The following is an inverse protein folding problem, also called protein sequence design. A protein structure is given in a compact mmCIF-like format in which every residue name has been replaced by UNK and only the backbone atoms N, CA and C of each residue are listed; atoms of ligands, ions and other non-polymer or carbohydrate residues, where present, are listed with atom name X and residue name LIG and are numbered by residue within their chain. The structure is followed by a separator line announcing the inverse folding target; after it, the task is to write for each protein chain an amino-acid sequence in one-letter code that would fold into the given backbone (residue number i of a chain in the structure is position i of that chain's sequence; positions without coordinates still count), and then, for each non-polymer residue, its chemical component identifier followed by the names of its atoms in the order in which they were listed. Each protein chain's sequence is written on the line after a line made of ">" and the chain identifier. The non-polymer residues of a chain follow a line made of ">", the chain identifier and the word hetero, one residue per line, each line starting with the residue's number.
data_IF_338704867605
#
_entry.id   IF_338704867605
#
_cell.length_a   1.000
_cell.length_b   1.000
_cell.length_c   1.000
_cell.angle_alpha   90.00
_cell.angle_beta   90.00
_cell.angle_gamma   90.00
#
_symmetry.space_group_name_H-M   'P 1'
#
loop_
_entity.id
_entity.type
_entity.pdbx_description
1 polymer ?
#
# COMPACT_ATOMS: atom_id res chain seq x y z
N UNK A 1 -11.61 11.75 35.69
CA UNK A 1 -11.35 9.83 35.87
C UNK A 1 -10.59 9.64 34.45
N UNK A 2 -9.12 9.80 34.33
CA UNK A 2 -8.28 9.63 33.24
C UNK A 2 -7.77 8.16 33.76
N UNK A 3 -8.22 7.17 33.50
CA UNK A 3 -7.31 6.04 34.24
C UNK A 3 -7.47 4.92 33.86
N UNK A 4 -8.72 4.84 32.48
CA UNK A 4 -9.26 3.71 32.12
C UNK A 4 -8.45 3.12 30.62
N UNK A 5 -7.68 4.06 29.71
CA UNK A 5 -7.12 3.74 28.59
C UNK A 5 -8.05 3.46 27.57
N UNK A 6 -9.90 3.72 27.70
CA UNK A 6 -10.50 4.09 26.63
C UNK A 6 -10.72 5.16 25.94
N UNK A 7 -10.71 4.80 24.22
CA UNK A 7 -10.55 5.80 23.54
C UNK A 7 -12.00 5.92 23.30
N UNK A 8 -13.13 7.00 23.01
CA UNK A 8 -14.44 7.05 22.54
C UNK A 8 -14.08 8.01 21.34
N UNK A 9 -14.59 7.10 19.96
CA UNK A 9 -14.70 8.25 18.79
C UNK A 9 -16.12 7.76 18.61
N UNK A 10 -16.86 8.97 18.08
CA UNK A 10 -17.79 8.96 17.26
C UNK A 10 -17.57 9.13 15.86
N UNK A 11 -17.86 8.61 14.78
CA UNK A 11 -18.16 8.10 13.23
C UNK A 11 -19.48 8.76 12.88
N UNK A 12 -19.27 9.44 11.53
CA UNK A 12 -20.28 9.65 10.34
C UNK A 12 -20.56 8.57 10.42
N UNK A 13 -22.05 8.09 10.16
CA UNK A 13 -22.39 7.00 9.81
C UNK A 13 -22.52 6.30 8.35
N UNK A 14 -22.51 7.48 7.71
CA UNK A 14 -21.37 6.91 6.35
C UNK A 14 -20.43 5.85 6.27
N UNK A 15 -19.53 6.60 7.07
CA UNK A 15 -18.28 5.90 7.48
C UNK A 15 -18.58 4.80 7.96
N UNK A 16 -19.33 4.67 9.21
CA UNK A 16 -19.58 3.79 9.96
C UNK A 16 -20.24 2.36 9.72
N UNK A 17 -21.19 2.59 7.86
CA UNK A 17 -21.44 1.37 7.19
C UNK A 17 -20.09 0.86 6.28
N UNK A 18 -18.61 1.86 6.19
CA UNK A 18 -17.52 0.82 5.25
C UNK A 18 -17.19 0.37 6.31
N UNK A 19 -16.72 0.78 7.93
CA UNK A 19 -16.16 0.18 9.26
C UNK A 19 -16.84 -1.69 9.18
N UNK A 20 -18.33 -0.98 9.57
CA UNK A 20 -19.15 -2.03 9.75
C UNK A 20 -19.52 -3.66 8.79
N UNK A 21 -18.62 -3.39 7.82
CA UNK A 21 -18.86 -4.41 6.42
C UNK A 21 -20.17 -4.22 5.49
N UNK A 22 -20.80 -3.09 5.83
CA UNK A 22 -22.19 -3.06 4.56
C UNK A 22 -21.88 -2.13 3.50
N UNK A 23 -20.61 -1.52 3.27
CA UNK A 23 -19.47 -0.93 2.17
C UNK A 23 -18.85 -1.27 1.30
N UNK A 24 -18.56 -1.04 0.48
CA UNK A 24 -17.20 -0.75 -0.28
C UNK A 24 -15.84 -0.46 0.58
N UNK A 25 -15.24 -1.57 1.05
CA UNK A 25 -14.03 -0.65 1.86
C UNK A 25 -12.57 -2.00 1.36
N UNK A 26 -11.66 -1.20 1.91
CA UNK A 26 -10.46 -1.79 1.00
C UNK A 26 -9.70 -2.29 2.58
N UNK A 27 -9.48 -3.51 2.76
CA UNK A 27 -8.86 -4.24 4.38
C UNK A 27 -6.79 -3.88 4.12
N UNK A 28 -6.98 -3.09 4.93
CA UNK A 28 -5.39 -3.40 5.08
C UNK A 28 -5.04 -3.64 6.55
N UNK A 29 -3.87 -4.56 6.77
CA UNK A 29 -3.66 -4.85 7.98
C UNK A 29 -2.43 -3.74 8.64
N UNK A 30 -3.04 -3.97 9.52
CA UNK A 30 -2.00 -3.13 10.65
C UNK A 30 -0.82 -4.05 10.85
N UNK A 31 -0.89 -4.97 11.16
CA UNK A 31 0.29 -5.46 12.02
C UNK A 31 1.41 -5.57 9.97
N UNK A 32 0.82 -6.11 9.16
CA UNK A 32 1.89 -5.46 7.76
C UNK A 32 2.25 -4.30 7.41
N UNK A 33 1.78 -3.12 8.17
CA UNK A 33 1.46 -1.57 7.63
C UNK A 33 3.11 -1.93 9.04
N UNK A 34 3.19 -2.17 10.54
CA UNK A 34 3.78 -2.01 11.12
C UNK A 34 5.04 -2.97 10.56
N UNK A 35 5.41 -4.05 9.95
CA UNK A 35 6.19 -4.80 9.66
C UNK A 35 6.66 -4.09 8.56
N UNK A 36 6.68 -2.82 8.08
CA UNK A 36 6.98 -2.22 6.90
C UNK A 36 8.30 -0.89 7.74
N UNK A 37 9.28 -0.63 7.19
CA UNK A 37 10.61 0.11 7.66
C UNK A 37 10.08 1.61 7.12
N UNK A 38 10.42 1.30 5.90
CA UNK A 38 10.15 2.67 5.14
C UNK A 38 9.19 3.30 4.19
N UNK A 39 8.82 4.62 4.84
CA UNK A 39 7.82 5.37 4.12
C UNK A 39 7.15 5.16 3.08
N UNK A 40 8.14 4.89 2.08
CA UNK A 40 7.45 4.63 0.59
C UNK A 40 7.45 3.05 0.21
N UNK A 41 7.71 2.05 1.28
CA UNK A 41 6.39 0.70 1.32
C UNK A 41 5.25 0.72 1.61
N UNK A 42 5.31 1.91 3.00
CA UNK A 42 4.17 2.20 3.46
C UNK A 42 3.32 2.89 2.51
N UNK A 43 3.80 3.60 2.23
CA UNK A 43 2.32 4.22 0.83
C UNK A 43 1.94 2.90 -0.26
N UNK A 44 3.27 2.75 -1.09
CA UNK A 44 3.02 1.79 -1.61
C UNK A 44 1.59 0.51 -1.44
N UNK A 45 2.35 0.19 -0.14
CA UNK A 45 1.05 -1.28 0.46
C UNK A 45 -0.13 -0.64 0.34
N UNK A 46 -0.59 0.54 0.93
CA UNK A 46 -1.92 1.10 1.44
C UNK A 46 -2.29 1.17 -0.16
N UNK A 47 -1.77 1.87 -0.95
CA UNK A 47 -2.55 2.01 -2.46
C UNK A 47 -2.64 0.85 -2.99
N UNK A 48 -1.69 -0.12 -2.32
CA UNK A 48 -1.98 -1.07 -3.78
C UNK A 48 -2.73 -1.82 -3.18
N UNK A 49 -3.30 -2.50 -1.64
CA UNK A 49 -4.19 -2.80 -1.26
C UNK A 49 -5.29 -2.22 -2.05
N UNK A 50 -5.47 -1.03 -2.16
CA UNK A 50 -6.92 -0.49 -2.71
C UNK A 50 -7.16 -0.49 -4.47
N UNK A 51 -5.86 -1.49 -4.58
CA UNK A 51 -5.85 -1.20 -6.22
C UNK A 51 -5.70 -2.43 -6.71
N UNK A 52 -5.59 -4.23 -6.28
CA UNK A 52 -5.27 -5.13 -6.52
C UNK A 52 -5.99 -5.50 -5.39
N UNK A 53 -7.06 -6.85 -5.47
CA UNK A 53 -7.80 -7.51 -4.77
C UNK A 53 -7.01 -8.91 -4.40
N UNK A 54 -7.16 -9.08 -3.06
CA UNK A 54 -6.08 -10.17 -2.42
C UNK A 54 -6.71 -11.36 -3.62
N UNK A 55 -4.94 -12.42 -4.03
CA UNK A 55 -4.83 -13.10 -5.08
C UNK A 55 -4.70 -12.93 -6.60
N UNK A 56 -5.19 -11.15 -6.59
CA UNK A 56 -5.03 -10.73 -8.18
C UNK A 56 -3.61 -10.19 -8.32
N UNK A 57 -3.40 -9.74 -9.30
CA UNK A 57 -1.95 -9.57 -10.04
C UNK A 57 -2.54 -8.31 -10.50
N UNK A 58 -1.76 -7.18 -10.86
CA UNK A 58 -1.78 -5.58 -10.81
C UNK A 58 -0.57 -5.88 -11.79
N UNK A 59 -0.52 -4.86 -13.18
CA UNK A 59 1.02 -4.17 -14.07
C UNK A 59 0.87 -3.15 -13.74
N UNK A 60 1.98 -2.49 -12.80
CA UNK A 60 2.78 -1.07 -13.25
C UNK A 60 3.97 -1.19 -13.28
N UNK A 61 4.40 0.48 -14.28
CA UNK A 61 5.56 0.53 -14.18
C UNK A 61 6.28 1.18 -12.98
N UNK A 62 7.53 1.40 -12.89
CA UNK A 62 8.37 2.09 -11.69
C UNK A 62 7.88 3.50 -11.94
N UNK A 63 7.63 4.34 -12.93
CA UNK A 63 7.14 5.38 -12.71
C UNK A 63 5.18 5.94 -11.90
N UNK A 64 4.61 4.69 -12.19
CA UNK A 64 3.72 4.64 -12.31
C UNK A 64 3.35 4.44 -10.58
N UNK A 65 4.52 3.38 -9.74
CA UNK A 65 4.16 3.52 -8.41
C UNK A 65 4.93 4.72 -7.77
N UNK A 66 6.09 5.41 -8.76
CA UNK A 66 6.58 6.54 -7.98
C UNK A 66 4.98 7.27 -8.00
N UNK A 67 4.32 7.79 -8.87
CA UNK A 67 2.83 8.44 -8.63
C UNK A 67 1.96 7.99 -7.86
N UNK A 68 2.15 7.15 -7.13
CA UNK A 68 1.78 6.47 -6.30
C UNK A 68 1.83 7.49 -4.57
N UNK A 69 3.13 7.33 -4.86
CA UNK A 69 4.24 7.89 -3.43
C UNK A 69 4.37 9.27 -3.36
N UNK A 70 4.69 10.15 -4.68
CA UNK A 70 4.70 11.45 -4.93
C UNK A 70 3.89 11.55 -6.50
N UNK A 71 2.70 12.24 -6.07
CA UNK A 71 2.00 12.46 -7.16
C UNK A 71 2.31 13.62 -7.72
N UNK A 72 2.99 14.78 -7.08
CA UNK A 72 3.57 15.77 -8.14
C UNK A 72 4.58 15.46 -9.06
N UNK A 73 4.72 16.26 -10.18
CA UNK A 73 5.49 15.84 -11.74
C UNK A 73 6.96 16.82 -10.24
N UNK A 74 8.22 16.42 -11.14
CA UNK A 74 9.76 16.82 -10.36
C UNK A 74 10.46 16.70 -11.50
N UNK A 75 11.53 17.29 -11.43
CA UNK A 75 12.79 17.07 -12.29
C UNK A 75 13.01 16.23 -12.25
N UNK A 76 14.06 15.68 -13.32
CA UNK A 76 14.81 14.68 -14.08
C UNK A 76 15.74 13.83 -12.76
N UNK A 77 16.31 14.93 -12.05
CA UNK A 77 17.36 14.28 -11.39
C UNK A 77 16.43 13.83 -9.80
N UNK A 78 15.05 14.22 -9.65
CA UNK A 78 14.60 14.07 -8.68
C UNK A 78 13.69 12.49 -9.28
N UNK A 79 13.13 12.61 -10.42
CA UNK A 79 12.64 11.60 -10.49
C UNK A 79 13.39 9.97 -10.17
N UNK A 80 14.62 10.30 -10.81
CA UNK A 80 15.82 9.23 -10.59
C UNK A 80 15.56 8.53 -9.01
N UNK A 81 16.06 9.69 -8.13
CA UNK A 81 16.03 9.46 -6.71
C UNK A 81 14.39 8.70 -6.61
N UNK A 82 13.23 9.03 -7.06
CA UNK A 82 12.29 8.39 -6.30
C UNK A 82 12.13 7.29 -7.01
N UNK A 83 12.27 6.86 -7.99
CA UNK A 83 12.69 5.46 -8.95
C UNK A 83 13.58 4.78 -8.04
N UNK A 84 14.61 4.56 -7.52
CA UNK A 84 15.39 4.65 -7.20
C UNK A 84 14.94 3.84 -5.49
N UNK A 85 13.88 4.54 -4.90
CA UNK A 85 13.38 4.45 -3.41
C UNK A 85 12.05 3.60 -3.67
N UNK A 86 11.88 3.55 -4.42
CA UNK A 86 10.49 2.61 -5.06
C UNK A 86 11.12 1.13 -5.47
N UNK A 87 12.23 1.34 -5.98
CA UNK A 87 12.98 0.11 -6.32
C UNK A 87 13.42 -0.76 -4.86
N UNK A 88 13.67 0.37 -3.92
CA UNK A 88 14.38 0.05 -2.47
C UNK A 88 13.20 -0.80 -1.59
N UNK A 89 12.01 0.12 -1.99
CA UNK A 89 10.99 -0.60 -1.34
C UNK A 89 10.11 -1.62 -1.77
N UNK A 90 10.07 -2.50 -2.58
CA UNK A 90 9.59 -3.28 -3.19
C UNK A 90 10.08 -4.62 -2.46
N UNK A 91 11.49 -4.70 -2.61
CA UNK A 91 11.67 -6.16 -1.25
C UNK A 91 11.12 -6.10 0.10
N UNK A 92 10.36 -5.11 0.46
CA UNK A 92 9.70 -5.14 2.25
C UNK A 92 8.32 -5.54 1.57
N UNK A 93 7.79 -5.58 0.75
CA UNK A 93 6.75 -5.90 0.07
C UNK A 93 6.73 -7.42 0.01
N UNK A 94 7.61 -7.80 -0.68
CA UNK A 94 7.80 -9.04 -0.84
C UNK A 94 7.85 -9.89 0.36
N UNK A 95 8.61 -9.41 1.60
CA UNK A 95 8.62 -10.16 2.86
C UNK A 95 7.47 -9.91 3.46
N UNK A 96 6.44 -9.45 3.32
CA UNK A 96 4.67 -9.53 3.90
C UNK A 96 4.24 -10.27 2.58
N UNK A 97 4.79 -11.33 1.78
CA UNK A 97 4.51 -12.43 1.10
C UNK A 97 3.60 -11.71 -0.32
N UNK A 98 4.44 -10.61 -0.43
CA UNK A 98 3.46 -10.13 -1.81
C UNK A 98 4.22 -10.60 -3.12
N UNK A 99 4.38 -10.96 -4.21
CA UNK A 99 4.95 -11.31 -5.41
C UNK A 99 5.33 -10.14 -6.23
N UNK A 100 6.20 -9.83 -6.71
CA UNK A 100 6.72 -8.87 -7.42
C UNK A 100 7.81 -9.56 -8.38
N UNK A 101 7.43 -9.55 -10.03
CA UNK A 101 8.16 -9.88 -10.45
C UNK A 101 8.34 -9.13 -11.60
N UNK A 102 9.76 -8.35 -12.31
CA UNK A 102 10.05 -7.43 -13.13
C UNK A 102 10.35 -8.67 -14.33
N UNK A 103 9.01 -7.80 -15.33
CA UNK A 103 9.32 -8.58 -16.63
C UNK A 103 10.07 -7.80 -18.03
N UNK A 104 9.89 -6.90 -17.83
CA UNK A 104 10.92 -5.70 -18.38
C UNK A 104 11.37 -4.53 -17.47
N UNK A 105 12.57 -4.32 -18.67
CA UNK A 105 13.11 -2.91 -17.46
C UNK A 105 11.94 -2.16 -17.02
N UNK A 106 11.88 -1.90 -15.35
CA UNK A 106 11.15 -0.72 -14.98
C UNK A 106 9.44 -1.23 -15.12
N UNK A 107 9.35 -3.04 -15.15
CA UNK A 107 7.76 -2.97 -15.55
C UNK A 107 7.65 -3.91 -14.89
N UNK A 108 6.52 -4.25 -13.73
CA UNK A 108 6.38 -5.15 -12.85
C UNK A 108 4.93 -5.77 -12.77
N UNK A 109 5.00 -7.19 -12.68
CA UNK A 109 3.53 -7.70 -12.26
C UNK A 109 3.88 -7.78 -10.82
N UNK A 110 2.37 -7.59 -9.95
CA UNK A 110 2.19 -7.22 -8.68
C UNK A 110 1.34 -8.52 -8.32
N UNK A 111 1.64 -8.93 -7.75
CA UNK A 111 0.56 -9.98 -7.08
C UNK A 111 0.14 -9.45 -5.63
N UNK A 112 -0.83 -9.29 -4.87
CA UNK A 112 -1.37 -9.14 -4.22
C UNK A 112 -1.92 -10.78 -2.88
N UNK A 113 -1.11 -11.42 -1.73
CA UNK A 113 -1.63 -12.02 -1.27
C UNK A 113 -2.83 -12.29 -1.02
N UNK A 114 -3.34 -13.89 -0.89
CA UNK A 114 -4.84 -13.84 -0.92
C UNK A 114 -4.49 -13.39 0.38
N UNK A 115 -5.85 -13.43 0.96
CA UNK A 115 -6.55 -13.02 2.52
C UNK A 115 -6.48 -14.34 3.26
N UNK A 116 -5.94 -14.82 3.81
CA UNK A 116 -5.99 -15.50 5.36
C UNK A 116 -7.56 -15.46 5.26
N UNK A 117 -8.62 -16.55 5.09
CA UNK A 117 -9.44 -17.15 5.31
C UNK A 117 -9.41 -16.80 7.00
#
# INVERSE_FOLDING_TARGET
>A
DEADGRLYVALNPLIAQAVMGGGQHVRISMDEVRALDSETARLLHQRLCGWIDPGKTGKASIDTLCGYVWPSEASGSTMRKRRQRVREALPELVALGWTVTEFAAGKYDITRPKAAG
#
